data_IF_179777655158
#
_entry.id   IF_179777655158
#
_cell.length_a   1.000
_cell.length_b   1.000
_cell.length_c   1.000
_cell.angle_alpha   90.00
_cell.angle_beta   90.00
_cell.angle_gamma   90.00
#
_symmetry.space_group_name_H-M   'P 1'
#
loop_
_entity.id
_entity.type
_entity.pdbx_description
1 polymer ?
#
# COMPACT_ATOMS: atom_id res chain seq x y z
N UNK A 1 8.20 71.01 -50.54
CA UNK A 1 9.35 70.61 -50.20
C UNK A 1 9.49 69.19 -50.88
N UNK A 2 9.64 69.11 -52.12
CA UNK A 2 10.67 68.90 -53.19
C UNK A 2 10.80 67.00 -52.98
N UNK A 3 10.45 66.17 -53.50
CA UNK A 3 10.95 65.83 -54.87
C UNK A 3 12.29 65.48 -55.05
N UNK A 4 12.60 64.24 -55.18
CA UNK A 4 13.05 62.90 -55.83
C UNK A 4 13.53 62.47 -56.62
N UNK A 5 14.03 60.97 -56.27
CA UNK A 5 14.81 59.76 -56.63
C UNK A 5 15.73 59.85 -57.55
N UNK A 6 16.47 58.82 -57.22
CA UNK A 6 17.71 58.19 -58.49
C UNK A 6 19.40 58.64 -58.96
N UNK A 7 19.74 57.34 -58.86
CA UNK A 7 20.64 56.94 -60.15
C UNK A 7 21.77 56.49 -59.84
N UNK A 8 21.79 55.16 -61.08
CA UNK A 8 22.67 53.84 -61.05
C UNK A 8 24.03 54.09 -61.66
N UNK A 9 24.92 53.67 -61.22
CA UNK A 9 26.18 53.02 -62.03
C UNK A 9 27.29 54.34 -62.67
N UNK A 10 28.45 53.98 -62.53
CA UNK A 10 29.35 54.43 -63.36
C UNK A 10 30.50 54.16 -62.94
N UNK A 11 31.32 52.82 -62.56
CA UNK A 11 32.69 52.28 -63.56
C UNK A 11 34.17 53.43 -63.56
N UNK A 12 34.95 52.64 -63.14
CA UNK A 12 36.54 52.89 -63.40
C UNK A 12 37.68 51.81 -62.97
N UNK A 13 37.67 50.88 -63.22
CA UNK A 13 39.11 50.49 -64.04
C UNK A 13 40.09 50.21 -63.10
N UNK A 14 41.47 49.45 -63.37
CA UNK A 14 42.45 49.07 -63.50
C UNK A 14 43.22 48.13 -62.37
N UNK A 15 43.71 47.15 -62.92
CA UNK A 15 44.56 46.02 -62.39
C UNK A 15 45.93 46.64 -62.84
N UNK A 16 47.08 46.24 -62.19
CA UNK A 16 47.41 44.64 -61.70
C UNK A 16 48.82 44.57 -60.69
N UNK A 17 48.69 43.36 -60.90
CA UNK A 17 50.23 42.18 -60.40
C UNK A 17 50.27 40.92 -60.42
N UNK A 18 50.75 40.10 -61.09
CA UNK A 18 50.55 38.80 -60.92
C UNK A 18 51.87 38.47 -60.01
N UNK A 19 51.37 37.02 -59.13
CA UNK A 19 52.11 36.28 -58.87
C UNK A 19 51.40 34.82 -58.36
N UNK A 20 51.75 33.93 -59.23
CA UNK A 20 51.14 32.31 -59.65
C UNK A 20 51.86 31.42 -58.94
N UNK A 21 51.83 30.49 -58.09
CA UNK A 21 52.28 29.41 -57.57
C UNK A 21 51.37 28.53 -57.19
N UNK A 22 50.94 27.68 -58.26
CA UNK A 22 49.98 26.72 -57.95
C UNK A 22 50.70 25.45 -57.39
N UNK A 23 50.38 24.48 -56.53
CA UNK A 23 50.35 23.08 -56.57
C UNK A 23 49.87 22.77 -55.48
N UNK A 24 48.93 21.95 -55.61
CA UNK A 24 48.37 20.35 -54.47
C UNK A 24 48.49 20.44 -53.21
N UNK A 25 47.27 19.98 -52.02
CA UNK A 25 46.15 18.71 -52.33
C UNK A 25 45.44 18.75 -51.32
N UNK A 26 44.09 18.70 -51.54
CA UNK A 26 43.38 18.52 -50.83
C UNK A 26 43.16 18.64 -49.13
N UNK A 27 42.00 19.09 -48.56
CA UNK A 27 41.06 17.80 -47.87
C UNK A 27 39.98 18.87 -46.61
N UNK A 28 38.82 18.04 -47.80
CA UNK A 28 37.00 18.57 -46.84
C UNK A 28 37.46 18.49 -45.32
N UNK A 29 37.22 19.43 -44.68
CA UNK A 29 35.86 19.21 -43.55
C UNK A 29 35.35 20.51 -43.43
N UNK A 30 33.82 20.65 -43.66
CA UNK A 30 32.95 21.39 -42.52
C UNK A 30 32.10 20.00 -41.53
N UNK A 31 32.72 20.64 -40.32
CA UNK A 31 32.31 20.27 -39.08
C UNK A 31 30.89 21.10 -38.52
N UNK A 32 29.80 20.90 -38.93
CA UNK A 32 28.79 20.10 -38.64
C UNK A 32 28.11 21.34 -37.65
N UNK A 33 27.27 21.65 -37.73
CA UNK A 33 26.04 21.89 -36.63
C UNK A 33 25.26 20.11 -36.07
N UNK A 34 25.82 19.83 -35.01
CA UNK A 34 25.13 19.17 -34.53
C UNK A 34 25.81 18.60 -33.06
N UNK A 35 24.85 19.60 -32.30
CA UNK A 35 24.98 19.78 -30.86
C UNK A 35 23.37 19.77 -30.24
N UNK A 36 22.37 19.59 -30.84
CA UNK A 36 20.95 20.43 -30.69
C UNK A 36 20.45 19.00 -31.40
N UNK A 37 20.71 18.17 -31.67
CA UNK A 37 19.65 17.03 -31.65
C UNK A 37 20.06 15.88 -31.00
N UNK A 38 21.07 16.20 -29.84
CA UNK A 38 21.84 14.87 -29.29
C UNK A 38 20.64 15.11 -27.46
N UNK A 39 20.75 16.01 -27.65
CA UNK A 39 20.08 16.97 -26.20
C UNK A 39 18.48 15.93 -26.17
N UNK A 40 17.91 16.71 -27.42
CA UNK A 40 16.64 16.15 -27.14
C UNK A 40 16.53 14.45 -27.20
N UNK A 41 17.20 13.32 -27.59
CA UNK A 41 17.39 11.94 -27.40
C UNK A 41 17.35 11.91 -26.48
N UNK A 42 18.39 12.47 -25.63
CA UNK A 42 18.38 12.07 -24.28
C UNK A 42 17.51 12.58 -23.16
N UNK A 43 16.97 13.62 -23.36
CA UNK A 43 15.32 14.17 -22.37
C UNK A 43 14.21 12.93 -22.79
N UNK A 44 14.26 12.44 -23.89
CA UNK A 44 13.18 11.84 -24.35
C UNK A 44 13.68 10.30 -23.32
N UNK A 45 14.86 9.41 -23.17
CA UNK A 45 15.47 9.06 -22.37
C UNK A 45 15.40 8.77 -21.10
N UNK A 46 15.59 10.03 -20.73
CA UNK A 46 15.49 10.37 -19.01
C UNK A 46 14.32 10.16 -18.83
N UNK A 47 13.14 11.04 -19.89
CA UNK A 47 11.77 11.37 -19.32
C UNK A 47 11.00 9.53 -19.14
N UNK A 48 11.35 8.40 -20.22
CA UNK A 48 11.38 7.87 -20.19
C UNK A 48 11.71 6.77 -18.95
N UNK A 49 12.59 6.76 -18.54
CA UNK A 49 13.28 6.09 -17.32
C UNK A 49 12.57 6.59 -16.05
N UNK A 50 11.85 7.81 -16.14
CA UNK A 50 11.31 8.81 -14.61
C UNK A 50 9.96 7.66 -14.83
N UNK A 51 9.53 7.93 -16.01
CA UNK A 51 8.15 7.15 -16.06
C UNK A 51 7.94 5.82 -15.61
N UNK A 52 8.90 4.95 -15.84
CA UNK A 52 9.17 3.69 -15.39
C UNK A 52 9.24 3.67 -13.59
N UNK A 53 9.78 4.71 -12.91
CA UNK A 53 10.11 4.99 -11.46
C UNK A 53 8.60 5.30 -10.85
N UNK A 54 7.66 6.33 -11.70
CA UNK A 54 6.73 6.51 -11.05
C UNK A 54 6.06 5.47 -10.74
N UNK A 55 5.96 4.65 -9.47
CA UNK A 55 5.36 3.26 -9.34
C UNK A 55 3.35 3.90 -9.08
N UNK A 56 2.50 3.76 -9.65
CA UNK A 56 1.37 4.11 -10.07
C UNK A 56 0.76 4.41 -8.11
N UNK A 57 0.96 4.93 -7.68
CA UNK A 57 -0.25 5.47 -6.13
C UNK A 57 -1.25 5.22 -6.46
N UNK A 58 -1.86 4.07 -6.83
CA UNK A 58 -3.32 3.61 -6.29
C UNK A 58 -3.97 4.60 -4.74
N UNK A 59 -4.49 5.46 -5.09
CA UNK A 59 -5.22 6.28 -4.22
C UNK A 59 -5.80 5.04 -3.34
N UNK A 60 -5.53 5.17 -1.90
CA UNK A 60 -6.54 4.11 -0.78
C UNK A 60 -7.84 4.57 -1.47
N UNK A 61 -8.52 3.52 -0.77
CA UNK A 61 -10.55 3.64 -1.50
C UNK A 61 -10.79 4.37 -0.37
N UNK A 62 -11.85 4.92 -0.60
CA UNK A 62 -12.95 6.05 -0.02
C UNK A 62 -13.33 4.85 1.32
N UNK A 63 -13.43 6.00 2.27
CA UNK A 63 -14.19 5.67 3.44
C UNK A 63 -15.58 5.15 3.36
N UNK A 64 -16.08 5.89 2.45
CA UNK A 64 -17.53 5.60 1.70
C UNK A 64 -17.88 3.66 1.41
N UNK A 65 -17.05 4.17 0.07
CA UNK A 65 -17.15 2.78 -0.72
C UNK A 65 -16.81 1.25 0.48
N UNK A 66 -15.96 1.49 1.43
CA UNK A 66 -15.29 0.45 2.22
C UNK A 66 -16.44 0.35 3.35
N UNK A 67 -17.42 1.30 3.63
CA UNK A 67 -18.75 1.23 4.64
C UNK A 67 -19.97 0.91 3.68
N UNK A 68 -19.91 1.22 2.63
CA UNK A 68 -21.13 0.33 2.00
C UNK A 68 -20.95 -1.01 1.84
N UNK A 69 -19.58 -1.57 1.55
CA UNK A 69 -19.50 -2.92 1.54
C UNK A 69 -19.16 -3.91 2.80
N UNK A 70 -19.12 -2.83 3.61
CA UNK A 70 -19.23 -3.73 5.21
C UNK A 70 -20.54 -3.50 5.24
N UNK A 71 -21.11 -2.95 4.88
CA UNK A 71 -23.32 -2.29 4.96
C UNK A 71 -23.90 -3.80 4.87
N UNK A 72 -23.17 -4.39 3.32
CA UNK A 72 -23.74 -5.19 2.57
C UNK A 72 -24.27 -6.54 3.22
N UNK A 73 -25.47 -6.95 2.81
CA UNK A 73 -26.57 -7.88 3.48
C UNK A 73 -26.30 -9.33 3.64
N UNK A 74 -24.72 -9.27 3.08
CA UNK A 74 -24.23 -10.86 2.99
C UNK A 74 -23.52 -11.41 4.30
N UNK A 75 -24.03 -12.59 4.69
CA UNK A 75 -23.42 -13.01 5.91
C UNK A 75 -22.02 -13.35 6.11
N UNK A 76 -21.19 -13.30 5.05
CA UNK A 76 -20.07 -12.98 5.11
C UNK A 76 -19.58 -12.35 4.07
N UNK A 77 -18.00 -11.49 4.28
CA UNK A 77 -17.57 -10.80 3.52
C UNK A 77 -16.99 -11.23 2.54
N UNK A 78 -17.24 -10.88 1.32
CA UNK A 78 -17.04 -11.18 0.24
C UNK A 78 -15.02 -10.98 -0.21
N UNK A 79 -14.41 -11.58 0.29
CA UNK A 79 -12.66 -11.67 -0.33
C UNK A 79 -12.49 -10.47 -1.08
N UNK A 80 -13.20 -11.18 -2.52
CA UNK A 80 -12.67 -10.85 -3.19
C UNK A 80 -12.39 -9.39 -3.45
N UNK A 81 -13.84 -8.89 -3.26
CA UNK A 81 -14.02 -7.50 -3.51
C UNK A 81 -13.67 -7.05 -2.58
N UNK A 82 -13.64 -7.06 -1.25
CA UNK A 82 -12.03 -6.08 -0.50
C UNK A 82 -10.91 -6.32 -0.42
N UNK A 83 -10.42 -7.57 -1.82
CA UNK A 83 -9.31 -7.85 -1.98
C UNK A 83 -8.45 -6.62 -3.63
N UNK A 84 -10.06 -6.36 -4.33
CA UNK A 84 -9.67 -5.72 -5.19
C UNK A 84 -9.85 -4.26 -5.05
N UNK A 85 -10.37 -3.78 -3.75
CA UNK A 85 -9.84 -2.21 -3.49
C UNK A 85 -8.65 -1.81 -3.08
N UNK A 86 -7.92 -2.43 -3.27
CA UNK A 86 -6.24 -2.24 -3.70
C UNK A 86 -5.65 -1.89 -2.01
N UNK A 87 -4.45 -0.87 -2.24
CA UNK A 87 -3.60 -0.49 -1.36
C UNK A 87 -4.53 0.41 -0.40
N UNK A 88 -3.56 0.63 1.03
CA UNK A 88 -4.12 1.03 1.97
C UNK A 88 -5.92 0.62 2.60
N UNK A 89 -6.40 -0.20 2.28
CA UNK A 89 -7.74 -0.64 2.60
C UNK A 89 -7.73 -1.35 4.12
N UNK A 90 -6.36 -1.70 4.44
CA UNK A 90 -6.22 -2.15 5.69
C UNK A 90 -6.51 -0.91 6.52
N UNK A 91 -5.75 0.33 6.41
CA UNK A 91 -5.79 1.51 6.95
C UNK A 91 -6.96 1.99 6.84
N UNK A 92 -8.21 1.98 6.40
CA UNK A 92 -9.46 2.63 6.14
C UNK A 92 -10.10 1.73 7.33
N UNK A 93 -9.93 0.68 7.19
CA UNK A 93 -10.67 -0.35 7.80
C UNK A 93 -10.18 0.16 9.18
N UNK A 94 -8.64 0.25 9.73
CA UNK A 94 -8.29 0.34 11.16
C UNK A 94 -9.19 2.10 11.53
N UNK A 95 -9.57 3.09 10.64
CA UNK A 95 -10.08 4.16 10.58
C UNK A 95 -11.41 3.54 11.50
N UNK A 96 -11.87 2.89 10.25
CA UNK A 96 -13.27 2.55 10.39
C UNK A 96 -13.59 1.56 12.07
N UNK A 97 -12.95 0.89 12.42
CA UNK A 97 -12.98 0.01 13.76
C UNK A 97 -12.65 1.05 14.72
N UNK A 98 -11.66 1.98 14.90
CA UNK A 98 -11.40 2.69 16.14
C UNK A 98 -12.97 3.87 16.22
N UNK A 99 -13.48 4.28 15.18
CA UNK A 99 -14.54 5.14 15.05
C UNK A 99 -15.68 5.39 16.03
N UNK A 100 -15.26 5.18 17.45
CA UNK A 100 -16.62 4.75 17.80
C UNK A 100 -18.05 5.44 18.13
N UNK A 101 -18.40 6.75 17.33
CA UNK A 101 -19.20 7.11 16.80
C UNK A 101 -20.42 6.14 15.47
N UNK A 102 -19.48 5.29 14.89
CA UNK A 102 -19.89 4.38 14.20
C UNK A 102 -21.07 3.34 14.97
N UNK A 103 -21.79 2.68 14.71
CA UNK A 103 -22.48 1.37 15.09
C UNK A 103 -21.48 -0.01 15.90
N UNK A 104 -21.71 -0.51 16.00
CA UNK A 104 -20.54 -1.72 16.72
C UNK A 104 -20.99 -2.74 15.27
N UNK A 105 -21.53 -2.84 14.88
CA UNK A 105 -21.84 -3.29 13.68
C UNK A 105 -20.96 -3.42 12.35
N UNK A 106 -20.32 -2.06 12.44
CA UNK A 106 -19.49 -1.57 11.57
C UNK A 106 -18.04 -2.07 11.73
N UNK A 107 -17.86 -1.57 12.83
CA UNK A 107 -16.70 -1.37 13.69
C UNK A 107 -16.16 -3.48 13.91
N UNK A 108 -17.32 -4.07 14.11
CA UNK A 108 -16.68 -4.97 14.07
C UNK A 108 -16.85 -5.79 12.80
N UNK A 109 -17.28 -5.55 11.79
CA UNK A 109 -17.32 -6.03 10.43
C UNK A 109 -15.80 -5.38 9.49
N UNK A 110 -15.50 -4.61 10.28
CA UNK A 110 -13.92 -3.83 9.77
C UNK A 110 -12.72 -4.87 10.58
N UNK A 111 -13.22 -5.04 11.57
CA UNK A 111 -12.35 -6.51 12.25
C UNK A 111 -11.98 -7.23 11.36
N UNK A 112 -13.28 -7.76 11.17
CA UNK A 112 -13.51 -9.17 10.18
C UNK A 112 -12.75 -8.88 9.18
N UNK A 113 -12.90 -8.05 8.44
CA UNK A 113 -11.78 -7.66 7.03
C UNK A 113 -10.57 -7.30 7.09
N UNK A 114 -10.07 -7.08 7.78
CA UNK A 114 -8.67 -6.81 8.17
C UNK A 114 -8.04 -8.19 8.03
N UNK A 115 -8.89 -9.44 8.41
CA UNK A 115 -8.14 -11.00 8.31
C UNK A 115 -7.97 -10.92 6.68
N UNK A 116 -8.19 -10.62 6.04
CA UNK A 116 -8.11 -10.45 4.20
C UNK A 116 -7.08 -9.71 4.48
N UNK A 117 -6.14 -8.96 5.25
CA UNK A 117 -5.08 -8.05 4.43
C UNK A 117 -4.08 -8.51 5.45
N UNK A 118 -3.21 -9.16 4.93
CA UNK A 118 -1.93 -10.24 6.09
C UNK A 118 -0.90 -8.71 6.14
N UNK A 119 -0.94 -7.35 6.66
CA UNK A 119 -0.04 -6.67 6.98
C UNK A 119 0.15 -6.85 8.28
N UNK A 120 1.59 -5.99 8.47
CA UNK A 120 1.83 -6.23 10.19
C UNK A 120 0.78 -4.89 10.78
N UNK A 121 0.31 -3.80 10.10
CA UNK A 121 -0.44 -3.34 10.67
C UNK A 121 -1.90 -3.30 10.93
N UNK A 122 -2.54 -4.11 10.24
CA UNK A 122 -3.28 -4.85 10.21
C UNK A 122 -3.57 -6.10 11.91
N UNK A 123 -2.14 -6.69 11.96
CA UNK A 123 -1.74 -7.92 13.10
C UNK A 123 -1.71 -7.12 14.15
N UNK A 124 -1.20 -5.38 13.97
CA UNK A 124 -0.84 -5.17 14.97
C UNK A 124 -1.74 -4.48 15.82
N UNK A 125 -2.68 -3.95 15.59
CA UNK A 125 -4.31 -3.11 15.28
C UNK A 125 -4.95 -4.16 16.04
N UNK A 126 -5.18 -5.41 15.32
CA UNK A 126 -6.12 -6.51 15.64
C UNK A 126 -5.95 -6.73 17.52
N UNK A 127 -4.18 -7.40 17.42
CA UNK A 127 -3.18 -7.49 18.66
C UNK A 127 -3.63 -6.49 20.14
N UNK A 128 -3.74 -5.41 19.41
CA UNK A 128 -4.13 -4.50 20.37
C UNK A 128 -5.52 -4.13 20.61
N UNK A 129 -6.07 -4.31 19.72
CA UNK A 129 -7.67 -4.48 20.00
C UNK A 129 -8.02 -6.01 20.75
N UNK A 130 -7.41 -6.79 20.51
CA UNK A 130 -7.33 -8.24 21.85
C UNK A 130 -7.37 -7.70 23.08
N UNK A 131 -6.51 -6.70 22.81
CA UNK A 131 -5.58 -6.65 24.37
C UNK A 131 -6.25 -5.74 25.18
N UNK A 132 -6.91 -4.76 24.60
CA UNK A 132 -7.20 -3.41 25.28
C UNK A 132 -8.75 -3.01 24.95
N UNK A 133 -9.35 -3.92 23.50
CA UNK A 133 -10.81 -3.58 23.54
C UNK A 133 -11.59 -4.24 24.72
N UNK A 134 -13.20 -3.40 24.81
CA UNK A 134 -14.09 -3.89 25.13
C UNK A 134 -14.99 -5.82 24.86
N UNK A 135 -14.97 -6.53 25.94
CA UNK A 135 -14.67 -7.94 25.28
C UNK A 135 -15.49 -8.06 24.36
N UNK A 136 -16.63 -7.69 23.39
CA UNK A 136 -17.18 -7.94 22.35
C UNK A 136 -15.77 -7.59 20.91
N UNK A 137 -15.31 -6.44 21.39
CA UNK A 137 -14.11 -6.07 20.49
C UNK A 137 -12.97 -7.23 20.68
N UNK A 138 -12.26 -7.04 21.90
CA UNK A 138 -11.04 -7.97 22.19
C UNK A 138 -11.73 -9.38 21.48
N UNK A 139 -12.75 -10.02 22.08
CA UNK A 139 -12.82 -11.38 20.61
C UNK A 139 -12.64 -11.21 19.30
N UNK A 140 -13.52 -10.40 18.77
CA UNK A 140 -13.60 -10.52 17.33
C UNK A 140 -12.32 -10.04 17.09
N UNK A 141 -11.60 -9.24 17.29
CA UNK A 141 -9.74 -8.71 17.19
C UNK A 141 -9.11 -10.21 17.50
N UNK A 142 -9.40 -10.74 18.61
CA UNK A 142 -8.35 -12.29 18.37
C UNK A 142 -8.61 -13.21 17.57
N UNK A 143 -10.27 -13.06 17.07
CA UNK A 143 -11.13 -14.20 16.26
C UNK A 143 -10.12 -13.37 14.41
N UNK A 144 -10.49 -12.68 14.13
CA UNK A 144 -9.98 -12.19 13.10
C UNK A 144 -8.11 -12.23 13.16
N UNK A 145 -7.56 -12.42 14.03
CA UNK A 145 -5.90 -12.13 13.85
C UNK A 145 -5.77 -13.64 14.07
N UNK A 146 -6.32 -14.50 14.50
CA UNK A 146 -6.46 -16.05 14.45
C UNK A 146 -6.83 -16.48 12.81
N UNK A 147 -8.00 -15.93 12.24
CA UNK A 147 -8.77 -16.46 10.88
C UNK A 147 -7.27 -15.76 9.49
N UNK A 148 -6.51 -14.52 9.99
CA UNK A 148 -5.70 -14.17 8.93
C UNK A 148 -4.49 -14.25 9.09
N UNK A 149 -3.61 -14.40 10.34
CA UNK A 149 -2.43 -14.66 10.47
C UNK A 149 -1.96 -15.76 11.44
N UNK A 150 -2.50 -16.92 11.95
CA UNK A 150 -2.48 -17.98 12.25
C UNK A 150 -1.38 -18.70 11.45
N UNK A 151 -1.06 -18.68 9.53
CA UNK A 151 -0.70 -19.40 9.07
C UNK A 151 0.42 -18.60 8.78
N UNK A 152 0.67 -17.62 8.60
CA UNK A 152 1.68 -16.63 8.65
C UNK A 152 2.98 -16.04 9.36
N UNK A 153 1.89 -15.98 11.28
CA UNK A 153 2.76 -15.27 12.52
C UNK A 153 1.57 -16.40 13.17
N UNK A 154 2.11 -17.54 13.26
CA UNK A 154 2.11 -18.69 14.28
C UNK A 154 2.18 -18.02 15.76
N UNK A 155 3.36 -17.60 16.05
CA UNK A 155 3.62 -17.88 17.32
C UNK A 155 3.22 -16.36 17.74
N UNK A 156 2.87 -15.19 17.31
CA UNK A 156 2.30 -13.76 17.42
C UNK A 156 0.81 -14.41 17.83
N UNK A 157 0.19 -15.24 17.31
CA UNK A 157 -1.26 -15.61 17.53
C UNK A 157 -1.35 -16.60 18.60
N UNK A 158 -0.60 -17.34 18.87
CA UNK A 158 -0.11 -18.45 20.19
C UNK A 158 -0.06 -17.37 21.67
N UNK A 159 1.18 -16.43 21.27
CA UNK A 159 1.55 -15.70 22.56
C UNK A 159 0.23 -14.63 23.23
N UNK A 160 -0.06 -13.99 21.70
CA UNK A 160 -2.21 -13.35 22.25
C UNK A 160 -2.65 -14.05 23.05
N UNK A 161 -2.96 -15.61 22.09
CA UNK A 161 -3.92 -16.12 22.64
C UNK A 161 -3.43 -17.12 24.36
N UNK A 162 -2.18 -16.86 24.66
CA UNK A 162 -1.66 -17.00 26.15
C UNK A 162 -2.12 -16.21 27.21
N UNK A 163 -1.97 -15.20 26.55
CA UNK A 163 -2.18 -13.85 27.65
C UNK A 163 -3.53 -13.37 27.48
N UNK A 164 -4.86 -14.30 26.80
CA UNK A 164 -5.89 -13.70 26.44
C UNK A 164 -6.19 -14.84 27.49
N UNK A 165 -5.84 -15.83 27.62
CA UNK A 165 -6.50 -16.62 29.01
C UNK A 165 -6.86 -16.66 29.80
N UNK A 166 -6.16 -15.44 30.74
CA UNK A 166 -6.42 -14.24 31.50
C UNK A 166 -7.34 -13.37 31.40
N UNK A 167 -8.32 -13.44 30.40
CA UNK A 167 -9.02 -11.90 30.33
C UNK A 167 -10.12 -12.25 31.39
N UNK A 168 -10.57 -11.01 32.15
CA UNK A 168 -11.85 -10.61 32.60
C UNK A 168 -12.85 -11.53 32.40
N UNK A 169 -13.23 -11.00 30.95
CA UNK A 169 -14.37 -11.73 30.39
C UNK A 169 -14.20 -13.06 29.62
N UNK A 170 -15.32 -13.89 30.03
CA UNK A 170 -15.35 -15.50 29.68
C UNK A 170 -15.51 -15.99 28.04
N UNK A 171 -16.02 -15.66 27.57
CA UNK A 171 -15.83 -15.26 26.10
C UNK A 171 -14.72 -14.87 25.33
N UNK A 172 -13.64 -14.42 25.96
CA UNK A 172 -12.91 -13.86 25.10
C UNK A 172 -11.18 -14.91 25.70
N UNK A 173 -11.33 -15.32 26.90
CA UNK A 173 -11.18 -16.62 27.07
C UNK A 173 -11.41 -18.22 26.50
N UNK A 174 -12.67 -18.05 26.49
CA UNK A 174 -12.84 -19.64 25.00
C UNK A 174 -12.30 -19.59 24.34
N UNK A 175 -12.90 -18.37 23.27
CA UNK A 175 -12.39 -18.04 22.11
C UNK A 175 -10.59 -18.83 21.85
N UNK A 176 -9.90 -17.89 23.10
CA UNK A 176 -8.57 -17.75 23.17
C UNK A 176 -8.18 -19.44 23.72
N UNK A 177 -9.19 -20.09 24.51
CA UNK A 177 -8.45 -21.57 25.25
C UNK A 177 -8.98 -22.05 23.90
N UNK A 178 -10.03 -22.46 22.91
CA UNK A 178 -10.18 -23.17 21.73
C UNK A 178 -9.08 -22.84 20.96
N UNK A 179 -8.40 -22.06 20.85
CA UNK A 179 -7.23 -21.90 20.14
C UNK A 179 -5.80 -22.63 20.73
N UNK A 180 -6.07 -22.23 21.61
CA UNK A 180 -4.37 -22.88 22.22
C UNK A 180 -4.92 -24.26 22.52
N UNK A 181 -5.97 -24.94 22.36
CA UNK A 181 -6.42 -26.52 22.63
C UNK A 181 -5.61 -27.31 20.99
N UNK A 182 -6.07 -26.35 19.66
CA UNK A 182 -5.47 -26.97 18.98
C UNK A 182 -3.77 -26.49 18.25
N UNK A 183 -2.69 -25.85 19.11
CA UNK A 183 -1.79 -25.59 18.83
C UNK A 183 -0.83 -26.01 20.04
N UNK A 184 -1.35 -26.07 21.78
CA UNK A 184 -0.32 -26.05 22.45
C UNK A 184 -1.34 -27.02 23.77
N UNK A 185 -1.14 -28.26 23.63
CA UNK A 185 -2.65 -29.38 24.58
C UNK A 185 -1.96 -29.42 26.15
N UNK A 186 -0.51 -28.94 26.04
CA UNK A 186 -0.33 -29.03 27.66
C UNK A 186 -0.40 -27.98 28.26
N UNK A 187 -0.68 -26.71 27.51
CA UNK A 187 -1.09 -25.05 27.98
C UNK A 187 -2.64 -24.87 28.45
N UNK A 188 -3.49 -25.82 26.87
CA UNK A 188 -4.55 -26.02 27.48
C UNK A 188 -5.05 -26.71 28.76
N UNK A 189 -4.62 -28.32 29.42
CA UNK A 189 -4.79 -28.47 30.34
C UNK A 189 -4.31 -27.73 31.18
N UNK A 190 -3.32 -27.08 31.24
CA UNK A 190 -3.39 -26.33 32.25
C UNK A 190 -4.47 -25.49 32.68
N UNK A 191 -4.74 -24.76 31.77
CA UNK A 191 -5.94 -23.42 31.59
C UNK A 191 -7.12 -24.35 32.25
N UNK A 192 -7.29 -25.55 31.80
CA UNK A 192 -8.62 -26.17 32.55
C UNK A 192 -8.58 -26.69 34.09
N UNK A 193 -7.39 -26.50 34.23
CA UNK A 193 -7.13 -27.11 36.01
C UNK A 193 -7.09 -25.35 36.54
N UNK A 194 -6.69 -24.47 35.93
CA UNK A 194 -6.64 -23.01 36.30
C UNK A 194 -8.57 -22.27 36.43
N UNK A 195 -9.08 -22.64 35.57
CA UNK A 195 -9.94 -21.89 35.40
C UNK A 195 -10.91 -22.33 36.19
N UNK A 196 -11.79 -20.99 36.89
CA UNK A 196 -13.08 -21.20 37.55
C UNK A 196 -13.86 -21.33 37.67
N UNK A 197 -14.71 -20.89 36.34
CA UNK A 197 -16.01 -20.71 35.97
C UNK A 197 -16.15 -22.10 35.41
N UNK A 198 -16.76 -23.25 35.72
CA UNK A 198 -17.14 -24.65 35.06
C UNK A 198 -17.41 -24.68 33.70
N UNK A 199 -18.31 -23.83 33.35
CA UNK A 199 -19.21 -24.14 32.16
C UNK A 199 -18.36 -23.17 31.45
N UNK A 200 -17.19 -22.16 31.62
CA UNK A 200 -15.72 -22.13 30.21
C UNK A 200 -15.43 -23.14 30.08
N UNK A 201 -14.71 -23.63 31.33
CA UNK A 201 -14.22 -25.39 31.45
C UNK A 201 -14.63 -25.77 30.10
N UNK A 202 -16.23 -26.13 30.29
CA UNK A 202 -16.84 -26.90 29.17
C UNK A 202 -17.24 -26.41 28.19
N UNK A 203 -17.17 -25.02 27.64
CA UNK A 203 -17.10 -24.26 26.86
C UNK A 203 -16.07 -24.75 25.79
N UNK A 204 -15.05 -24.40 26.18
CA UNK A 204 -13.63 -24.18 25.90
C UNK A 204 -13.43 -25.61 25.17
N UNK A 205 -13.72 -26.44 25.46
CA UNK A 205 -13.54 -28.24 24.87
C UNK A 205 -14.33 -28.50 23.96
N UNK A 206 -15.64 -27.56 23.82
CA UNK A 206 -16.18 -27.73 22.22
C UNK A 206 -15.45 -27.38 21.19
#
# INVERSE_FOLDING_TARGET
>A
MSVAMLNQKQFEIIAPSLTQKYSNINEYSETTITGKRSFMKYVFIICALFSYLTGIAVAAPGKFQVVELLEGRHWSLDAEVFQRLGQGTDRVLIEIARDKSLINYLRFRALEALSLFPTEKAAKFLETTAKNGFAPLARRGFDALKRGFSKTQPVRVEQLANHLLKHNNAQVRISAARFIRSVDAPRFNLFLKSEQDAWVRKASQK
#
